data_IF_143185480410
#
_entry.id   IF_143185480410
#
_cell.length_a   1.000
_cell.length_b   1.000
_cell.length_c   1.000
_cell.angle_alpha   90.00
_cell.angle_beta   90.00
_cell.angle_gamma   90.00
#
_symmetry.space_group_name_H-M   'P 1'
#
loop_
_entity.id
_entity.type
_entity.pdbx_description
1 polymer ?
#
# COMPACT_ATOMS: atom_id res chain seq x y z
N UNK A 1 2.18 5.28 -20.05
CA UNK A 1 3.52 4.08 -20.16
C UNK A 1 3.28 3.91 -18.66
N UNK A 2 3.14 2.66 -18.40
CA UNK A 2 2.52 2.17 -16.41
C UNK A 2 3.73 1.79 -15.80
N UNK A 3 3.79 2.41 -14.83
CA UNK A 3 4.74 1.98 -13.99
C UNK A 3 4.90 0.61 -13.65
N UNK A 4 5.78 0.09 -13.85
CA UNK A 4 5.95 -1.48 -13.39
C UNK A 4 5.86 -2.09 -12.24
N UNK A 5 4.33 -2.37 -12.68
CA UNK A 5 3.97 -3.86 -11.45
C UNK A 5 4.53 -5.15 -12.06
N UNK A 6 5.93 -4.97 -11.49
CA UNK A 6 6.82 -6.23 -11.82
C UNK A 6 5.63 -7.25 -10.96
N UNK A 7 5.07 -8.22 -11.45
CA UNK A 7 4.08 -8.82 -10.95
C UNK A 7 4.37 -9.74 -9.55
N UNK A 8 4.00 -9.52 -8.00
CA UNK A 8 4.43 -10.32 -7.07
C UNK A 8 4.77 -9.37 -6.03
N UNK A 9 5.15 -8.33 -5.79
CA UNK A 9 5.73 -7.47 -4.67
C UNK A 9 5.58 -5.88 -5.07
N UNK A 10 4.59 -4.98 -4.02
CA UNK A 10 4.90 -4.11 -4.12
C UNK A 10 6.43 -4.00 -3.50
N UNK A 11 7.30 -2.72 -4.05
CA UNK A 11 8.60 -2.54 -3.31
C UNK A 11 8.42 -2.54 -2.28
N UNK A 12 9.54 -3.02 -1.64
CA UNK A 12 10.02 -2.85 -0.03
C UNK A 12 10.46 -1.19 -0.27
N UNK A 13 10.80 -0.46 0.97
CA UNK A 13 11.13 0.81 1.21
C UNK A 13 12.63 1.15 0.77
N UNK A 14 13.42 0.00 1.16
CA UNK A 14 14.85 -0.38 0.79
C UNK A 14 14.44 -0.06 -0.86
N UNK A 15 13.53 -0.89 -1.53
CA UNK A 15 14.29 -1.13 -2.93
C UNK A 15 13.45 0.19 -3.32
N UNK A 16 12.70 1.00 -3.03
CA UNK A 16 11.91 1.96 -3.19
C UNK A 16 13.09 3.30 -3.15
N UNK A 17 14.04 3.23 -2.15
CA UNK A 17 15.24 3.81 -1.77
C UNK A 17 16.10 4.14 -3.05
N UNK A 18 16.43 2.76 -3.17
CA UNK A 18 17.58 2.63 -4.54
C UNK A 18 16.82 2.81 -5.59
N UNK A 19 15.62 2.97 -5.99
CA UNK A 19 14.95 3.40 -7.39
C UNK A 19 15.09 4.28 -7.29
N UNK A 20 14.82 5.51 -6.07
CA UNK A 20 15.04 7.01 -6.18
C UNK A 20 15.98 7.17 -6.73
N UNK A 21 17.81 6.79 -6.10
CA UNK A 21 18.65 6.89 -6.67
C UNK A 21 19.46 6.12 -7.87
N UNK A 22 18.61 5.41 -8.40
CA UNK A 22 19.10 4.90 -9.33
C UNK A 22 18.87 5.72 -11.07
N UNK A 23 19.43 5.71 -11.80
CA UNK A 23 19.39 6.17 -13.07
C UNK A 23 18.12 5.87 -13.86
N UNK A 24 17.44 4.58 -13.37
CA UNK A 24 16.26 4.28 -13.86
C UNK A 24 15.25 5.35 -13.08
N UNK A 25 15.13 6.27 -12.22
CA UNK A 25 14.31 7.39 -11.94
C UNK A 25 14.33 8.40 -12.73
N UNK A 26 14.36 8.05 -14.29
CA UNK A 26 14.31 9.26 -15.66
C UNK A 26 13.55 10.11 -15.29
N UNK A 27 12.62 10.43 -14.53
CA UNK A 27 11.51 11.78 -13.79
C UNK A 27 12.01 12.15 -12.99
N UNK A 28 12.88 11.63 -11.96
CA UNK A 28 13.87 12.46 -11.07
C UNK A 28 12.92 12.42 -9.61
N UNK A 29 12.08 11.92 -9.38
CA UNK A 29 10.97 11.81 -8.85
C UNK A 29 11.45 11.24 -7.18
N UNK A 30 11.01 12.48 -6.13
CA UNK A 30 11.99 12.26 -4.75
C UNK A 30 10.76 11.06 -4.50
N UNK A 31 11.50 10.56 -3.01
CA UNK A 31 11.47 9.41 -2.72
C UNK A 31 9.74 9.59 -2.01
N UNK A 32 8.82 10.45 -1.77
CA UNK A 32 7.44 10.87 -0.94
C UNK A 32 6.50 10.78 -2.66
N UNK A 33 6.92 11.23 -3.95
CA UNK A 33 6.20 10.99 -5.09
C UNK A 33 6.32 9.61 -5.06
N UNK A 34 7.47 8.35 -4.94
CA UNK A 34 7.45 7.22 -5.76
C UNK A 34 6.97 6.64 -4.66
N UNK A 35 6.62 6.77 -3.30
CA UNK A 35 5.53 6.41 -1.99
C UNK A 35 4.33 6.58 -2.46
N UNK A 36 4.16 7.68 -3.02
CA UNK A 36 1.99 7.87 -3.00
C UNK A 36 2.18 7.00 -4.24
N UNK A 37 3.20 6.89 -5.22
CA UNK A 37 2.41 6.31 -6.08
C UNK A 37 2.53 4.85 -6.30
N UNK A 38 3.45 4.56 -5.64
CA UNK A 38 3.44 2.57 -5.51
C UNK A 38 2.26 2.40 -4.61
N UNK A 39 1.64 3.36 -3.23
CA UNK A 39 0.40 3.10 -2.89
C UNK A 39 -1.11 2.87 -3.12
N UNK A 40 -0.53 3.74 -4.42
CA UNK A 40 -1.73 4.25 -5.31
C UNK A 40 -2.41 2.86 -6.03
N UNK A 41 -0.89 2.21 -6.19
CA UNK A 41 -0.62 1.37 -7.71
C UNK A 41 -1.18 0.06 -6.46
N UNK A 42 -0.97 0.09 -4.99
CA UNK A 42 -1.01 -1.49 -4.01
C UNK A 42 -2.89 -1.37 -4.45
N UNK A 43 -3.13 0.17 -3.83
CA UNK A 43 -4.35 0.16 -3.69
C UNK A 43 -5.21 -0.26 -5.14
N UNK A 44 -5.12 0.33 -6.48
CA UNK A 44 -5.53 0.13 -7.31
C UNK A 44 -5.43 -1.81 -7.26
N UNK A 45 -4.61 -2.42 -7.43
CA UNK A 45 -3.93 -4.18 -7.71
C UNK A 45 -4.60 -4.28 -6.42
N UNK A 46 -5.19 -4.38 -5.47
CA UNK A 46 -5.91 -4.61 -4.15
C UNK A 46 -7.29 -4.65 -4.49
N UNK A 47 -7.84 -3.70 -4.96
CA UNK A 47 -9.55 -3.70 -5.60
C UNK A 47 -9.55 -4.23 -7.07
N UNK A 48 -8.35 -4.34 -7.83
CA UNK A 48 -8.57 -5.61 -8.79
C UNK A 48 -8.65 -6.70 -8.33
N UNK A 49 -7.84 -6.96 -7.28
CA UNK A 49 -8.06 -8.50 -6.72
C UNK A 49 -9.69 -9.10 -6.06
N UNK A 50 -9.66 -7.79 -5.75
CA UNK A 50 -11.41 -8.03 -4.96
C UNK A 50 -12.29 -8.14 -5.91
N UNK A 51 -12.16 -7.34 -6.77
CA UNK A 51 -13.42 -7.44 -7.90
C UNK A 51 -13.11 -8.60 -8.84
N UNK A 52 -12.10 -9.55 -9.48
CA UNK A 52 -11.69 -10.78 -9.88
C UNK A 52 -11.97 -11.79 -9.02
N UNK A 53 -11.94 -11.90 -7.70
CA UNK A 53 -12.51 -13.09 -6.31
C UNK A 53 -14.08 -12.93 -7.06
N UNK A 54 -14.77 -11.50 -7.76
CA UNK A 54 -16.35 -11.54 -7.50
C UNK A 54 -16.89 -11.36 -5.82
N UNK A 55 -15.48 -10.78 -5.20
CA UNK A 55 -16.40 -10.71 -3.57
C UNK A 55 -17.51 -9.64 -3.43
N UNK A 56 -18.11 -10.33 -3.41
CA UNK A 56 -19.51 -9.11 -3.62
C UNK A 56 -19.14 -8.40 -1.98
N UNK A 57 -19.15 -9.09 -1.11
CA UNK A 57 -19.04 -8.22 0.29
C UNK A 57 -17.54 -8.67 0.68
N UNK A 58 -16.82 -7.64 0.82
CA UNK A 58 -15.58 -7.40 1.77
C UNK A 58 -16.26 -7.20 3.39
N UNK A 59 -16.06 -7.55 4.25
CA UNK A 59 -16.86 -6.99 5.49
C UNK A 59 -15.29 -6.56 6.22
N UNK A 60 -15.81 -4.79 6.06
CA UNK A 60 -14.29 -4.45 6.83
C UNK A 60 -14.62 -4.09 8.45
N UNK A 61 -14.22 -4.97 8.98
CA UNK A 61 -14.33 -4.90 11.01
C UNK A 61 -13.62 -3.38 11.19
N UNK A 62 -14.53 -2.18 11.00
CA UNK A 62 -14.28 -1.13 11.43
C UNK A 62 -14.00 -1.03 13.33
N UNK A 63 -13.97 -2.01 14.05
CA UNK A 63 -13.72 -1.98 15.46
C UNK A 63 -12.83 -1.18 15.74
N UNK A 64 -13.04 -0.07 16.17
CA UNK A 64 -11.77 0.87 16.99
C UNK A 64 -11.38 0.05 17.69
N UNK A 65 -10.27 0.17 17.98
CA UNK A 65 -8.95 -0.92 19.18
C UNK A 65 -9.32 -0.21 19.92
N UNK A 66 -9.35 -1.71 21.07
CA UNK A 66 -9.86 -1.43 22.44
C UNK A 66 -9.24 -0.76 23.23
N UNK A 67 -9.83 0.45 23.61
CA UNK A 67 -8.36 1.68 24.41
C UNK A 67 -9.07 0.92 25.90
N UNK A 68 -7.78 0.43 26.85
CA UNK A 68 -7.39 -0.37 28.11
C UNK A 68 -7.91 1.01 29.09
N UNK A 69 -8.91 0.75 29.51
CA UNK A 69 -9.72 1.50 30.81
C UNK A 69 -9.51 0.81 31.49
N UNK A 70 -8.75 0.80 32.98
CA UNK A 70 -8.40 -0.06 34.05
C UNK A 70 -9.95 -0.69 34.80
N UNK A 71 -10.99 -1.45 35.30
CA UNK A 71 -12.01 -1.47 35.69
C UNK A 71 -11.82 -0.38 37.27
N UNK A 72 -13.03 0.16 37.50
CA UNK A 72 -13.40 0.76 38.59
C UNK A 72 -13.04 -0.68 40.12
N UNK A 73 -12.13 -0.22 40.78
CA UNK A 73 -12.14 -0.88 42.12
C UNK A 73 -13.90 -0.81 42.65
N UNK A 74 -14.06 -1.89 43.43
CA UNK A 74 -15.32 -1.96 44.72
C UNK A 74 -15.11 -2.99 45.54
#
# INVERSE_FOLDING_TARGET
MAAIILGKNLLSKEELIEFAFSELNHRGLNLAQLTDLTTDAAVQSSLSLIRMMKAERIYVSTKPAITNTPAPNR
#
